data_IF_798246602146
#
_entry.id   IF_798246602146
#
_cell.length_a   1.000
_cell.length_b   1.000
_cell.length_c   1.000
_cell.angle_alpha   90.00
_cell.angle_beta   90.00
_cell.angle_gamma   90.00
#
_symmetry.space_group_name_H-M   'P 1'
#
loop_
_entity.id
_entity.type
_entity.pdbx_description
1 polymer ?
#
# COMPACT_ATOMS: atom_id res chain seq x y z
N UNK A 1 30.78 55.06 6.11
CA UNK A 1 30.81 53.99 4.73
C UNK A 1 31.76 54.22 3.63
N UNK A 2 32.82 52.62 3.72
CA UNK A 2 33.86 53.16 3.39
C UNK A 2 33.70 52.35 1.70
N UNK A 3 34.36 53.52 0.62
CA UNK A 3 33.84 53.23 -0.77
C UNK A 3 34.90 52.31 -0.84
N UNK A 4 35.14 51.40 -2.33
CA UNK A 4 35.97 50.74 -2.68
C UNK A 4 37.30 51.09 -2.89
N UNK A 5 37.56 52.86 -3.31
CA UNK A 5 38.48 53.35 -3.34
C UNK A 5 39.33 53.93 -2.85
N UNK A 6 39.33 53.26 -1.54
CA UNK A 6 40.31 53.54 -0.12
C UNK A 6 40.88 52.03 0.60
N UNK A 7 41.44 51.23 -0.20
CA UNK A 7 41.68 50.03 0.28
C UNK A 7 43.58 49.95 -0.28
N UNK A 8 44.31 49.65 0.34
CA UNK A 8 45.46 49.43 0.11
C UNK A 8 45.63 48.05 -1.52
N UNK A 9 46.29 48.75 -2.07
CA UNK A 9 47.01 48.14 -3.38
C UNK A 9 47.14 46.70 -3.01
N UNK A 10 47.79 46.21 -2.02
CA UNK A 10 47.66 45.44 -1.38
C UNK A 10 46.49 44.20 -1.52
N UNK A 11 45.27 44.67 -1.54
CA UNK A 11 44.36 44.27 -1.16
C UNK A 11 43.65 43.73 -2.51
N UNK A 12 44.07 44.57 -3.27
CA UNK A 12 43.79 44.58 -4.54
C UNK A 12 44.35 43.24 -5.31
N UNK A 13 45.35 43.45 -5.00
CA UNK A 13 46.29 41.89 -5.49
C UNK A 13 46.21 40.80 -4.75
N UNK A 14 45.57 40.32 -3.18
CA UNK A 14 45.29 39.73 -3.02
C UNK A 14 43.86 39.45 -3.38
N UNK A 15 42.38 40.20 -3.60
CA UNK A 15 41.51 39.92 -4.57
C UNK A 15 41.43 39.09 -5.66
N UNK A 16 42.49 39.93 -6.54
CA UNK A 16 42.57 39.26 -8.05
C UNK A 16 43.10 37.88 -8.32
N UNK A 17 44.33 37.80 -6.90
CA UNK A 17 44.99 36.22 -6.93
C UNK A 17 43.52 35.28 -6.31
N UNK A 18 43.08 35.74 -5.43
CA UNK A 18 41.93 34.82 -5.30
C UNK A 18 40.95 34.52 -6.02
N UNK A 19 40.55 35.21 -6.69
CA UNK A 19 39.92 35.18 -8.29
C UNK A 19 40.07 34.38 -9.36
N UNK A 20 41.43 34.41 -9.69
CA UNK A 20 42.12 33.98 -10.47
C UNK A 20 42.36 32.47 -9.60
N UNK A 21 42.64 32.19 -8.66
CA UNK A 21 42.49 30.59 -8.43
C UNK A 21 41.45 29.71 -8.24
N UNK A 22 40.19 30.31 -8.25
CA UNK A 22 38.68 30.14 -7.79
C UNK A 22 38.72 29.71 -9.52
N UNK A 23 38.50 30.57 -10.63
CA UNK A 23 38.49 30.63 -11.81
C UNK A 23 39.44 29.42 -12.56
N UNK A 24 40.65 29.10 -11.72
CA UNK A 24 41.38 28.31 -12.44
C UNK A 24 41.05 26.47 -11.76
N UNK A 25 40.26 26.61 -10.61
CA UNK A 25 39.92 25.89 -9.83
C UNK A 25 38.46 25.07 -10.84
N UNK A 26 37.57 26.24 -11.51
CA UNK A 26 36.27 26.07 -11.89
C UNK A 26 36.40 25.34 -13.22
N UNK A 27 37.92 26.04 -14.03
CA UNK A 27 38.10 25.47 -15.31
C UNK A 27 39.12 24.19 -14.99
N UNK A 28 39.60 23.76 -14.55
CA UNK A 28 40.27 21.76 -14.18
C UNK A 28 39.05 21.39 -13.96
N UNK A 29 37.99 21.43 -12.98
CA UNK A 29 37.06 20.89 -12.12
C UNK A 29 35.41 21.30 -12.63
N UNK A 30 35.55 22.11 -13.62
CA UNK A 30 34.05 22.07 -14.03
C UNK A 30 33.42 22.16 -12.90
N UNK A 31 33.28 22.75 -11.58
CA UNK A 31 32.49 22.85 -10.45
C UNK A 31 31.03 23.47 -10.83
N UNK A 32 31.04 24.47 -11.64
CA UNK A 32 29.58 24.89 -12.39
C UNK A 32 28.57 24.27 -12.90
N UNK A 33 29.18 23.25 -13.51
CA UNK A 33 28.62 21.95 -14.20
C UNK A 33 27.73 20.65 -13.36
N UNK A 34 28.67 20.67 -11.95
CA UNK A 34 27.94 19.65 -11.27
C UNK A 34 26.76 20.09 -11.21
N UNK A 35 26.02 21.25 -10.99
CA UNK A 35 24.61 21.03 -11.18
C UNK A 35 23.94 20.90 -12.01
N UNK A 36 24.23 20.26 -13.38
CA UNK A 36 24.14 19.89 -14.68
C UNK A 36 23.92 18.50 -14.60
N UNK A 37 24.53 17.72 -13.91
CA UNK A 37 24.51 16.27 -14.44
C UNK A 37 23.53 15.39 -13.58
N UNK A 38 22.65 14.69 -14.49
CA UNK A 38 21.71 14.24 -14.18
C UNK A 38 21.58 13.30 -13.38
N UNK A 39 20.75 13.03 -11.90
CA UNK A 39 20.64 12.47 -11.36
C UNK A 39 21.00 10.73 -11.25
N UNK A 40 20.75 10.44 -12.21
CA UNK A 40 21.12 9.27 -13.36
C UNK A 40 22.60 8.81 -12.95
N UNK A 41 23.66 9.45 -13.06
CA UNK A 41 24.95 9.38 -13.15
C UNK A 41 25.14 9.61 -11.25
N UNK A 42 24.34 9.61 -10.43
CA UNK A 42 24.93 9.41 -8.91
C UNK A 42 25.07 8.17 -8.66
N UNK A 43 26.34 7.71 -8.76
CA UNK A 43 26.45 6.14 -8.21
C UNK A 43 26.61 6.61 -6.36
N UNK A 44 25.02 5.97 -6.06
CA UNK A 44 24.76 5.53 -4.60
C UNK A 44 26.05 4.91 -3.96
N UNK A 45 26.81 5.13 -3.38
CA UNK A 45 27.67 4.50 -2.70
C UNK A 45 26.91 4.08 -1.40
N UNK A 46 26.20 2.72 -1.84
CA UNK A 46 25.08 1.96 -1.07
C UNK A 46 26.32 0.57 -0.36
N UNK A 47 26.90 0.68 0.37
CA UNK A 47 27.39 -0.56 1.23
C UNK A 47 26.30 -1.43 1.93
N UNK A 48 26.15 -2.25 1.25
CA UNK A 48 25.02 -3.35 1.41
C UNK A 48 25.48 -3.89 2.95
N UNK A 49 24.39 -3.86 3.67
CA UNK A 49 24.62 -4.41 4.97
C UNK A 49 25.02 -5.62 4.85
N UNK A 50 25.69 -6.87 5.65
CA UNK A 50 26.08 -7.77 5.83
C UNK A 50 25.26 -8.66 5.08
N UNK A 51 24.15 -8.55 6.50
CA UNK A 51 22.75 -9.33 6.01
C UNK A 51 22.10 -9.49 4.49
N UNK A 52 22.52 -8.30 4.01
CA UNK A 52 21.82 -8.36 2.33
C UNK A 52 22.85 -8.50 1.25
N UNK A 53 24.21 -9.02 1.81
CA UNK A 53 25.43 -9.67 1.36
C UNK A 53 25.16 -11.07 1.34
N UNK A 54 24.64 -11.95 2.09
CA UNK A 54 24.63 -13.35 2.90
C UNK A 54 23.49 -13.54 2.33
N UNK A 55 21.86 -12.76 1.99
CA UNK A 55 21.22 -12.93 1.04
C UNK A 55 21.66 -13.24 -0.20
N UNK A 56 22.49 -11.82 -0.92
CA UNK A 56 22.84 -12.19 -2.21
C UNK A 56 23.43 -13.73 -2.73
N UNK A 57 24.52 -13.52 -1.61
CA UNK A 57 25.01 -15.06 -1.84
C UNK A 57 24.76 -16.37 -1.64
N UNK A 58 23.33 -16.18 -1.20
CA UNK A 58 21.86 -17.80 -1.29
C UNK A 58 22.64 -18.71 0.23
N UNK A 59 23.51 -17.72 1.25
CA UNK A 59 24.22 -18.57 2.40
C UNK A 59 22.77 -18.91 3.68
N UNK A 60 22.26 -17.84 3.27
CA UNK A 60 21.07 -17.67 4.75
C UNK A 60 19.69 -18.40 3.37
N UNK A 61 19.06 -19.14 3.96
CA UNK A 61 18.06 -19.88 3.09
C UNK A 61 16.47 -19.10 3.47
N UNK A 62 16.49 -18.29 2.55
CA UNK A 62 15.33 -17.28 2.78
C UNK A 62 13.56 -18.22 2.15
N UNK A 63 12.62 -18.72 3.05
CA UNK A 63 11.18 -18.90 2.64
C UNK A 63 10.39 -17.60 1.99
N UNK A 64 11.20 -17.08 1.01
CA UNK A 64 10.51 -15.88 0.10
C UNK A 64 9.00 -16.88 -0.05
N UNK A 65 7.78 -16.46 0.14
CA UNK A 65 6.69 -16.29 -0.02
C UNK A 65 6.36 -16.12 -1.27
N UNK A 66 6.23 -16.83 -2.71
CA UNK A 66 6.00 -16.08 -4.21
C UNK A 66 5.08 -15.23 -4.37
N UNK A 67 4.43 -15.25 -3.50
CA UNK A 67 3.76 -13.67 -3.00
C UNK A 67 3.42 -13.17 -1.67
N UNK A 68 3.79 -11.53 -1.57
CA UNK A 68 3.34 -10.71 -0.60
C UNK A 68 1.70 -9.72 -0.66
N UNK A 69 1.00 -10.75 -0.69
CA UNK A 69 -0.41 -10.51 -0.59
C UNK A 69 -0.89 -10.30 0.64
N UNK A 70 -1.53 -8.73 1.52
CA UNK A 70 -2.60 -9.33 2.34
C UNK A 70 -3.41 -9.52 2.23
N UNK A 71 -4.49 -10.17 2.64
CA UNK A 71 -5.90 -10.17 2.46
C UNK A 71 -6.83 -9.49 2.19
N UNK A 72 -7.22 -9.03 0.93
CA UNK A 72 -8.01 -8.15 0.98
C UNK A 72 -9.55 -7.75 1.66
N UNK A 73 -9.28 -6.25 2.23
CA UNK A 73 -10.49 -5.84 2.99
C UNK A 73 -11.97 -6.22 2.20
N UNK A 74 -12.73 -6.67 2.59
CA UNK A 74 -13.85 -6.93 2.31
C UNK A 74 -13.50 -8.24 1.04
N UNK A 75 -13.23 -8.72 1.01
CA UNK A 75 -13.15 -9.93 -0.72
C UNK A 75 -13.86 -10.42 -1.15
N UNK A 76 -15.23 -10.70 0.02
CA UNK A 76 -16.78 -10.96 -0.58
C UNK A 76 -17.25 -9.92 -1.67
N UNK A 77 -17.03 -8.52 -1.53
CA UNK A 77 -17.43 -7.75 -2.19
C UNK A 77 -16.63 -7.59 -3.61
N UNK A 78 -15.24 -7.50 -3.59
CA UNK A 78 -14.47 -7.56 -4.78
C UNK A 78 -14.66 -8.34 -5.56
N UNK A 79 -14.89 -9.74 -5.02
CA UNK A 79 -14.53 -10.42 -5.95
C UNK A 79 -16.04 -11.04 -6.91
N UNK A 80 -16.90 -10.01 -6.28
CA UNK A 80 -18.46 -10.40 -7.31
C UNK A 80 -18.46 -9.21 -8.06
N UNK A 81 -19.07 -10.07 -9.32
CA UNK A 81 -19.52 -9.19 -10.95
C UNK A 81 -20.52 -8.40 -10.25
N UNK A 82 -20.08 -7.10 -10.92
CA UNK A 82 -21.38 -6.23 -10.46
C UNK A 82 -22.71 -6.89 -11.48
N UNK A 83 -22.48 -7.53 -12.29
CA UNK A 83 -23.74 -7.98 -13.11
C UNK A 83 -24.01 -9.35 -12.74
N UNK A 84 -23.72 -9.84 -11.12
CA UNK A 84 -23.60 -10.99 -10.62
C UNK A 84 -25.31 -10.73 -9.92
N UNK A 85 -25.81 -11.85 -9.45
CA UNK A 85 -27.21 -11.83 -9.25
C UNK A 85 -27.50 -11.64 -7.56
N UNK A 86 -26.37 -10.95 -7.39
CA UNK A 86 -26.14 -10.70 -6.02
C UNK A 86 -27.22 -9.78 -5.25
N UNK A 87 -27.79 -8.73 -6.23
CA UNK A 87 -29.12 -7.94 -5.97
C UNK A 87 -30.59 -9.03 -5.69
N UNK A 88 -30.23 -9.93 -6.11
CA UNK A 88 -31.82 -11.16 -6.39
C UNK A 88 -31.94 -11.54 -4.85
N UNK A 89 -30.73 -11.65 -4.00
CA UNK A 89 -30.47 -12.76 -3.29
C UNK A 89 -31.16 -11.98 -1.79
N UNK A 90 -31.91 -12.22 -1.02
CA UNK A 90 -32.03 -11.72 0.27
C UNK A 90 -30.82 -11.18 0.93
N UNK A 91 -31.07 -10.08 1.67
CA UNK A 91 -30.10 -9.56 2.90
C UNK A 91 -30.96 -9.14 3.94
N UNK A 92 -30.30 -8.67 4.92
CA UNK A 92 -30.65 -8.28 6.14
C UNK A 92 -30.14 -6.87 6.14
N UNK A 93 -30.56 -5.91 5.03
CA UNK A 93 -29.55 -4.64 4.66
C UNK A 93 -28.49 -4.87 3.72
N UNK A 94 -27.93 -4.25 3.45
CA UNK A 94 -26.39 -4.38 2.42
C UNK A 94 -25.83 -5.79 3.30
N UNK A 95 -25.09 -6.30 1.95
CA UNK A 95 -24.39 -7.29 2.58
C UNK A 95 -23.66 -7.13 3.52
N UNK A 96 -22.48 -6.34 3.34
CA UNK A 96 -21.34 -5.56 3.91
C UNK A 96 -21.99 -5.71 5.28
N UNK A 97 -22.75 -4.59 5.21
CA UNK A 97 -23.54 -4.67 7.28
C UNK A 97 -24.16 -6.08 7.21
N UNK A 98 -24.66 -6.91 6.39
CA UNK A 98 -24.71 -8.21 7.60
C UNK A 98 -24.00 -9.40 7.77
N UNK A 99 -22.68 -9.01 6.83
CA UNK A 99 -21.32 -9.57 8.23
C UNK A 99 -20.71 -8.80 8.71
N UNK A 100 -20.74 -7.49 8.59
CA UNK A 100 -20.86 -7.20 10.13
C UNK A 100 -21.55 -7.35 11.56
N UNK A 101 -22.65 -7.28 11.13
CA UNK A 101 -23.72 -7.92 12.19
C UNK A 101 -23.26 -9.40 12.61
N UNK A 102 -23.15 -10.31 11.36
CA UNK A 102 -23.01 -11.46 11.86
C UNK A 102 -21.65 -11.63 12.84
N UNK A 103 -20.55 -11.28 12.73
CA UNK A 103 -19.67 -10.78 13.65
C UNK A 103 -19.46 -9.93 15.01
N UNK A 104 -20.48 -8.93 14.76
CA UNK A 104 -20.71 -8.38 15.83
C UNK A 104 -21.21 -9.28 17.44
N UNK A 105 -22.97 -10.02 16.78
CA UNK A 105 -23.44 -11.24 17.70
C UNK A 105 -22.45 -12.12 17.66
N UNK A 106 -21.39 -12.89 17.03
CA UNK A 106 -20.34 -13.54 17.72
C UNK A 106 -19.68 -13.09 18.43
N UNK A 107 -19.18 -12.16 18.59
CA UNK A 107 -18.02 -11.53 19.25
C UNK A 107 -18.71 -10.96 20.82
N UNK A 108 -20.11 -10.73 20.35
CA UNK A 108 -20.81 -10.14 22.13
C UNK A 108 -20.82 -11.31 22.94
N UNK A 109 -20.66 -11.13 24.35
CA UNK A 109 -20.45 -11.69 25.61
C UNK A 109 -21.91 -11.81 26.31
N UNK A 110 -22.31 -12.88 25.96
CA UNK A 110 -23.42 -13.02 26.95
C UNK A 110 -23.65 -13.22 28.51
N UNK A 111 -24.56 -12.14 29.71
CA UNK A 111 -24.02 -12.76 30.64
C UNK A 111 -25.80 -12.94 31.47
N UNK A 112 -26.54 -12.94 30.40
CA UNK A 112 -27.87 -12.93 30.98
C UNK A 112 -28.38 -14.72 30.12
N UNK A 113 -29.31 -15.97 30.49
CA UNK A 113 -29.31 -16.47 30.12
C UNK A 113 -30.90 -16.57 28.81
N UNK A 114 -31.52 -15.06 29.17
CA UNK A 114 -32.00 -14.20 27.79
C UNK A 114 -31.10 -13.96 26.57
N UNK A 115 -30.29 -12.95 26.97
CA UNK A 115 -29.42 -12.60 26.08
C UNK A 115 -28.74 -13.90 25.76
N UNK A 116 -28.51 -15.13 25.66
CA UNK A 116 -27.95 -16.35 25.03
C UNK A 116 -29.38 -16.86 24.18
N UNK A 117 -30.75 -16.78 24.78
CA UNK A 117 -31.46 -16.97 23.51
C UNK A 117 -31.64 -16.24 22.99
N UNK A 118 -31.65 -14.36 22.28
CA UNK A 118 -31.54 -13.80 22.08
C UNK A 118 -30.64 -13.82 20.74
N UNK A 119 -29.37 -14.20 21.38
CA UNK A 119 -27.94 -15.06 20.64
C UNK A 119 -28.41 -15.54 19.38
N UNK A 120 -28.93 -16.92 19.82
CA UNK A 120 -29.20 -18.00 19.43
C UNK A 120 -30.36 -17.58 18.49
N UNK A 121 -31.05 -16.99 18.67
CA UNK A 121 -32.50 -16.25 17.57
C UNK A 121 -32.31 -15.84 16.39
N UNK A 122 -31.23 -14.51 17.00
CA UNK A 122 -30.22 -14.09 15.70
C UNK A 122 -29.47 -15.02 14.79
N UNK A 123 -28.51 -15.84 15.29
CA UNK A 123 -27.82 -16.55 14.58
C UNK A 123 -28.77 -17.64 13.65
N UNK A 124 -29.94 -18.04 14.10
CA UNK A 124 -30.96 -19.08 13.52
C UNK A 124 -31.38 -17.92 12.08
N UNK A 125 -31.88 -17.10 12.71
CA UNK A 125 -32.12 -16.12 11.41
C UNK A 125 -31.03 -15.90 10.45
N UNK A 126 -30.06 -16.12 10.15
CA UNK A 126 -28.77 -15.21 9.81
C UNK A 126 -28.78 -16.52 8.80
N UNK A 127 -28.28 -17.93 9.56
CA UNK A 127 -28.44 -19.25 9.09
C UNK A 127 -29.60 -19.50 8.22
N UNK A 128 -30.82 -18.90 8.17
CA UNK A 128 -31.79 -19.28 7.65
C UNK A 128 -31.94 -18.57 6.11
N UNK A 129 -31.52 -17.06 6.14
CA UNK A 129 -31.48 -16.59 5.23
C UNK A 129 -30.01 -16.49 4.36
N UNK A 130 -28.85 -17.78 4.49
CA UNK A 130 -28.18 -18.72 3.89
C UNK A 130 -28.79 -19.73 3.15
N UNK A 131 -29.71 -20.48 4.11
CA UNK A 131 -30.67 -21.32 3.19
C UNK A 131 -30.97 -20.78 1.87
N UNK A 132 -31.84 -19.93 2.50
CA UNK A 132 -32.18 -19.32 0.84
C UNK A 132 -31.24 -19.08 -0.19
N UNK A 133 -30.61 -18.39 0.83
CA UNK A 133 -29.51 -17.99 -0.35
C UNK A 133 -29.04 -18.96 -1.30
N UNK A 134 -28.65 -20.21 -0.83
CA UNK A 134 -28.13 -21.08 -1.83
C UNK A 134 -29.24 -22.00 -2.42
N UNK A 135 -30.83 -21.67 -2.17
CA UNK A 135 -31.47 -22.21 -2.93
C UNK A 135 -31.56 -21.17 -4.56
N UNK A 136 -31.70 -20.14 -4.00
CA UNK A 136 -32.06 -19.03 -4.91
C UNK A 136 -30.82 -19.00 -5.74
N UNK A 137 -29.54 -19.60 -5.27
CA UNK A 137 -28.34 -19.31 -6.21
C UNK A 137 -28.55 -20.57 -6.91
N UNK A 138 -28.99 -21.70 -6.72
CA UNK A 138 -29.51 -22.56 -7.62
C UNK A 138 -30.17 -22.55 -8.49
N UNK A 139 -31.57 -21.98 -8.12
CA UNK A 139 -32.12 -21.83 -9.36
C UNK A 139 -32.04 -20.86 -10.14
N UNK A 140 -31.21 -19.54 -9.71
CA UNK A 140 -30.98 -18.97 -10.97
C UNK A 140 -29.31 -19.53 -11.53
N UNK A 141 -28.63 -20.17 -11.05
CA UNK A 141 -27.71 -20.84 -11.86
C UNK A 141 -28.28 -21.51 -13.07
N UNK A 142 -29.63 -22.32 -12.98
CA UNK A 142 -30.24 -23.62 -13.76
C UNK A 142 -30.50 -22.25 -14.59
N UNK A 143 -31.28 -21.48 -13.88
CA UNK A 143 -31.86 -20.39 -15.59
C UNK A 143 -30.66 -19.91 -16.31
N UNK A 144 -29.65 -19.66 -15.91
CA UNK A 144 -28.71 -18.88 -16.28
C UNK A 144 -28.10 -20.11 -17.43
N UNK A 145 -27.91 -21.45 -16.89
CA UNK A 145 -27.64 -22.77 -17.95
C UNK A 145 -28.86 -22.64 -18.79
N UNK A 146 -30.05 -22.46 -18.95
CA UNK A 146 -31.21 -22.32 -19.89
C UNK A 146 -30.89 -21.41 -20.60
N UNK A 147 -30.40 -20.10 -20.10
CA UNK A 147 -30.49 -18.98 -20.82
C UNK A 147 -29.13 -19.25 -22.02
N UNK A 148 -28.05 -19.87 -21.83
CA UNK A 148 -27.31 -20.01 -22.75
C UNK A 148 -27.37 -20.84 -23.78
N UNK A 149 -28.19 -21.61 -23.76
CA UNK A 149 -28.81 -22.40 -24.93
C UNK A 149 -28.91 -21.42 -26.19
#
# INVERSE_FOLDING_TARGET
MATIDNLDLSIYNLYALRTRMIEQTNQQFRLDQAGSIPPQILVMDSFPKPTEIDLLLGVVPILTPWAYFFPPTAFRRKRRSPFGFARILPSLGDQDEQEKNEQAVASMECRTPEEEREKQSLTACFEQIAKINRWLSHIVGRVGQLLQG
#
